data_IF_292085624303
#
_entry.id   IF_292085624303
#
_cell.length_a   1.000
_cell.length_b   1.000
_cell.length_c   1.000
_cell.angle_alpha   90.00
_cell.angle_beta   90.00
_cell.angle_gamma   90.00
#
_symmetry.space_group_name_H-M   'P 1'
#
loop_
_entity.id
_entity.type
_entity.pdbx_description
1 polymer ?
#
# COMPACT_ATOMS: atom_id res chain seq x y z
N UNK A 1 -7.35 -0.29 -9.72
CA UNK A 1 -7.67 0.79 -9.26
C UNK A 1 -8.55 1.14 -7.63
N UNK A 2 -8.00 2.20 -7.01
CA UNK A 2 -9.17 2.16 -5.60
C UNK A 2 -9.95 3.29 -5.47
N UNK A 3 -10.71 2.61 -4.95
CA UNK A 3 -11.54 3.95 -4.51
C UNK A 3 -11.96 4.15 -2.87
N UNK A 4 -12.67 4.73 -2.21
CA UNK A 4 -13.29 4.62 -1.01
C UNK A 4 -13.83 3.45 -1.14
N UNK A 5 -14.06 2.83 0.58
CA UNK A 5 -14.38 1.92 0.73
C UNK A 5 -13.88 0.58 0.66
N UNK A 6 -12.47 0.76 -0.83
CA UNK A 6 -12.16 -0.65 -1.00
C UNK A 6 -11.52 -0.87 -0.21
N UNK A 7 -11.43 -2.43 0.46
CA UNK A 7 -10.65 -3.09 1.07
C UNK A 7 -9.09 -3.52 0.54
N UNK A 8 -7.98 -2.97 1.42
CA UNK A 8 -6.75 -3.27 0.89
C UNK A 8 -6.23 -4.60 1.63
N UNK A 9 -5.01 -5.17 1.31
CA UNK A 9 -3.75 -6.25 2.34
C UNK A 9 -2.95 -4.93 2.54
N UNK A 10 -2.64 -4.95 4.10
CA UNK A 10 -1.44 -4.52 4.21
C UNK A 10 0.04 -5.19 4.09
N UNK A 11 0.79 -5.06 3.10
CA UNK A 11 2.12 -5.43 2.89
C UNK A 11 3.55 -5.62 3.34
N UNK A 12 3.11 -4.69 4.74
CA UNK A 12 4.09 -4.56 5.76
C UNK A 12 4.29 -4.95 6.87
N UNK A 13 5.06 -5.40 7.79
CA UNK A 13 5.13 -5.74 9.27
C UNK A 13 4.34 -4.90 10.13
N UNK A 14 3.89 -4.11 9.90
CA UNK A 14 3.26 -3.01 11.17
C UNK A 14 2.54 -3.77 12.11
N UNK A 15 1.79 -4.99 11.63
CA UNK A 15 0.82 -5.85 12.51
C UNK A 15 -0.71 -5.84 11.56
N UNK A 16 -1.23 -4.89 10.87
CA UNK A 16 -2.37 -4.94 9.87
C UNK A 16 -2.36 -5.79 9.35
N UNK A 17 -3.33 -6.73 8.77
CA UNK A 17 -4.02 -7.59 7.91
C UNK A 17 -5.10 -7.10 6.80
N UNK A 18 -5.88 -6.03 7.40
CA UNK A 18 -6.43 -5.44 6.39
C UNK A 18 -6.99 -4.21 6.63
N UNK A 19 -7.11 -3.57 5.97
CA UNK A 19 -7.25 -1.88 5.97
C UNK A 19 -8.37 -1.47 4.94
N UNK A 20 -9.01 -0.63 5.38
CA UNK A 20 -9.93 0.10 4.26
C UNK A 20 -10.16 1.58 3.93
N UNK A 21 -10.00 1.70 2.47
CA UNK A 21 -9.45 3.12 2.22
C UNK A 21 -10.65 3.94 2.05
N UNK A 22 -10.67 5.35 3.15
CA UNK A 22 -11.51 6.22 3.63
C UNK A 22 -11.84 6.78 2.62
N UNK A 23 -10.25 7.78 1.73
CA UNK A 23 -10.46 8.93 1.04
C UNK A 23 -9.04 8.35 0.16
N UNK A 24 -9.21 9.32 -0.84
CA UNK A 24 -7.99 9.31 -1.92
C UNK A 24 -7.79 11.01 -1.61
N UNK A 25 -6.16 11.05 -1.60
CA UNK A 25 -5.51 12.07 -1.75
C UNK A 25 -4.79 12.39 -2.99
N UNK A 26 -4.60 14.04 -3.05
CA UNK A 26 -3.90 14.31 -4.39
C UNK A 26 -4.30 15.22 -5.17
N UNK A 27 -5.70 15.52 -5.05
CA UNK A 27 -6.33 16.08 -6.34
C UNK A 27 -7.87 16.68 -5.90
N UNK A 28 -8.69 18.07 -6.43
CA UNK A 28 -9.74 17.93 -5.72
C UNK A 28 -10.68 16.95 -6.82
N UNK A 29 -11.77 16.74 -6.15
CA UNK A 29 -12.39 15.36 -6.50
C UNK A 29 -12.19 14.32 -6.68
N UNK A 30 -10.76 14.07 -6.54
CA UNK A 30 -10.05 13.00 -7.29
C UNK A 30 -10.85 11.19 -6.63
N UNK A 31 -11.36 10.83 -7.18
CA UNK A 31 -12.33 9.46 -6.72
C UNK A 31 -11.41 8.38 -6.90
N UNK A 32 -10.22 8.03 -7.97
CA UNK A 32 -9.60 6.92 -8.17
C UNK A 32 -8.32 6.79 -7.86
N UNK A 33 -7.55 5.79 -7.41
CA UNK A 33 -6.06 6.05 -6.73
C UNK A 33 -5.32 4.93 -7.32
N UNK A 34 -4.12 5.28 -8.14
CA UNK A 34 -3.23 4.72 -8.98
C UNK A 34 -2.06 3.86 -7.85
N UNK A 35 -1.09 3.19 -8.30
CA UNK A 35 0.15 2.96 -7.45
C UNK A 35 1.14 3.78 -7.75
N UNK A 36 1.45 4.28 -6.71
CA UNK A 36 2.46 5.35 -5.89
C UNK A 36 1.15 6.81 -5.11
N UNK A 37 0.05 6.80 -5.51
CA UNK A 37 -1.02 7.81 -4.67
C UNK A 37 -0.82 7.44 -3.17
N UNK A 38 -1.04 8.35 -2.25
CA UNK A 38 -0.96 8.37 -1.20
C UNK A 38 -2.99 8.25 -0.72
N UNK A 39 -3.46 7.41 0.04
CA UNK A 39 -4.71 7.39 0.66
C UNK A 39 -5.03 7.34 2.04
N UNK A 40 -5.91 7.77 2.74
CA UNK A 40 -5.96 7.78 4.03
C UNK A 40 -6.86 6.13 4.34
N UNK A 41 -6.38 5.33 5.37
CA UNK A 41 -7.19 4.28 5.42
C UNK A 41 -7.09 4.24 6.87
N UNK A 42 -8.26 3.37 7.30
CA UNK A 42 -8.93 2.71 8.93
C UNK A 42 -8.13 1.34 8.64
N UNK A 43 -7.98 1.17 9.82
CA UNK A 43 -7.16 -0.71 9.78
C UNK A 43 -8.46 -1.79 10.92
N UNK A 44 -9.33 -2.75 9.82
CA UNK A 44 -10.30 -3.25 9.76
C UNK A 44 -9.82 -4.76 10.80
N UNK A 45 -8.55 -5.38 9.94
CA UNK A 45 -8.28 -6.52 11.16
C UNK A 45 -6.50 -6.36 11.42
N UNK A 46 -6.47 -6.77 12.55
CA UNK A 46 -4.86 -7.23 12.73
C UNK A 46 -4.32 -8.46 12.85
N UNK A 47 -3.43 -9.16 12.55
CA UNK A 47 -2.88 -10.61 11.96
C UNK A 47 -2.70 -10.68 13.73
N UNK A 48 -2.94 -11.98 13.97
CA UNK A 48 -3.37 -12.92 15.24
C UNK A 48 -1.85 -13.01 15.65
N UNK A 49 -0.92 -13.48 15.03
CA UNK A 49 0.41 -13.09 16.10
C UNK A 49 0.86 -11.67 16.35
N UNK A 50 0.43 -10.60 15.73
CA UNK A 50 1.11 -9.40 16.36
C UNK A 50 -0.26 -8.60 17.20
N UNK A 51 -1.03 -9.36 17.58
CA UNK A 51 -1.78 -8.31 18.69
C UNK A 51 -1.66 -8.02 19.48
N UNK A 52 -0.56 -8.44 20.25
CA UNK A 52 0.56 -7.56 21.19
C UNK A 52 1.44 -6.95 20.71
N UNK A 53 2.33 -7.14 19.66
CA UNK A 53 3.12 -6.02 19.02
C UNK A 53 3.31 -5.64 17.97
N UNK A 54 2.14 -5.01 17.83
CA UNK A 54 1.46 -4.42 16.25
C UNK A 54 1.67 -2.93 16.86
N UNK A 55 2.28 -2.22 15.48
CA UNK A 55 3.02 -0.81 15.89
C UNK A 55 1.33 -0.09 15.56
N UNK A 56 0.47 -0.52 15.17
CA UNK A 56 -0.85 -0.14 14.96
C UNK A 56 -2.04 -0.69 15.85
N UNK A 57 -3.08 -0.03 15.93
CA UNK A 57 -4.23 -0.56 16.48
C UNK A 57 -5.56 -1.19 15.84
N UNK A 58 -6.34 -1.74 16.07
CA UNK A 58 -7.48 -1.74 15.04
C UNK A 58 -8.51 0.03 15.33
N UNK A 59 -9.06 0.01 14.55
CA UNK A 59 -10.02 1.11 14.43
C UNK A 59 -8.88 2.65 13.93
N UNK A 60 -7.83 2.47 14.10
CA UNK A 60 -7.20 4.49 14.06
C UNK A 60 -7.02 3.86 12.43
N UNK A 61 -6.56 5.42 12.89
CA UNK A 61 -6.34 5.76 10.79
C UNK A 61 -4.63 6.18 10.42
N UNK A 62 -4.84 6.01 9.64
CA UNK A 62 -3.44 6.13 8.63
C UNK A 62 -3.38 6.31 7.37
N UNK A 63 -1.90 7.18 7.11
CA UNK A 63 -1.76 7.32 5.89
C UNK A 63 -1.12 6.15 5.28
N UNK A 64 -1.39 5.70 3.49
CA UNK A 64 -1.10 4.60 3.15
C UNK A 64 -0.53 4.69 2.14
N UNK A 65 0.33 4.38 1.06
CA UNK A 65 1.13 4.32 -0.06
C UNK A 65 0.77 2.78 -0.64
N UNK A 66 0.01 3.12 -2.09
CA UNK A 66 -0.45 2.00 -2.34
C UNK A 66 0.95 1.52 -3.58
N UNK A 67 0.89 0.38 -3.42
CA UNK A 67 2.14 -0.47 -3.78
C UNK A 67 2.46 -1.52 -4.75
N UNK A 68 0.91 -1.85 -5.35
CA UNK A 68 0.53 -2.69 -6.25
C UNK A 68 -1.34 -2.76 -6.04
N UNK A 69 -1.68 -2.86 -7.21
CA UNK A 69 -3.44 -2.69 -7.48
C UNK A 69 -3.43 -4.76 -8.60
N UNK A 70 -4.90 -4.48 -8.79
CA UNK A 70 -5.20 -5.81 -9.55
C UNK A 70 -5.42 -5.50 -11.03
N UNK A 71 -5.54 -4.11 -10.97
CA UNK A 71 -5.29 -3.62 -12.46
C UNK A 71 -4.12 -3.69 -12.68
N UNK A 72 -3.54 -4.04 -14.30
CA UNK A 72 -3.26 -4.37 -15.09
C UNK A 72 -2.83 -2.69 -15.57
N UNK A 73 -1.29 -2.33 -15.37
CA UNK A 73 -0.06 -0.86 -15.42
C UNK A 73 0.70 -0.94 -16.53
N UNK A 74 0.47 -0.64 -17.32
CA UNK A 74 1.05 -0.08 -18.56
C UNK A 74 1.76 0.99 -18.42
N UNK A 75 3.48 0.65 -19.20
CA UNK A 75 4.63 1.23 -18.48
C UNK A 75 4.46 2.50 -19.86
N UNK A 76 5.03 3.21 -19.66
CA UNK A 76 5.83 4.43 -20.97
C UNK A 76 5.81 3.54 -22.29
N UNK A 77 7.19 2.59 -22.04
CA UNK A 77 7.16 1.22 -22.68
C UNK A 77 6.28 0.28 -23.37
N UNK A 78 4.64 0.71 -23.62
CA UNK A 78 4.08 -0.14 -23.33
C UNK A 78 3.98 -1.71 -23.31
N UNK A 79 5.35 -2.09 -22.09
CA UNK A 79 4.99 -3.00 -21.42
C UNK A 79 3.66 -3.05 -20.32
N UNK A 80 3.56 -3.93 -20.03
CA UNK A 80 2.87 -4.38 -18.80
C UNK A 80 2.74 -4.75 -17.55
N UNK A 81 3.04 -4.24 -16.66
CA UNK A 81 3.29 -4.93 -15.33
C UNK A 81 1.53 -5.77 -14.66
N UNK A 82 1.81 -7.00 -14.87
CA UNK A 82 0.45 -7.75 -14.04
C UNK A 82 1.04 -8.66 -13.28
N UNK A 83 0.69 -8.93 -11.95
CA UNK A 83 0.70 -9.50 -11.29
C UNK A 83 -0.02 -10.62 -11.28
N UNK A 84 0.27 -12.14 -11.77
CA UNK A 84 -0.37 -13.14 -11.72
C UNK A 84 0.19 -13.68 -10.64
N UNK A 85 -1.36 -14.51 -10.75
CA UNK A 85 -1.41 -15.65 -9.19
C UNK A 85 -2.42 -15.46 -8.19
N UNK A 86 -2.38 -16.15 -7.08
CA UNK A 86 -3.14 -16.44 -5.69
C UNK A 86 -3.15 -15.00 -5.22
N UNK A 87 -1.92 -14.59 -5.34
CA UNK A 87 -1.25 -12.75 -4.75
C UNK A 87 -1.97 -11.83 -4.94
N UNK A 88 -2.84 -11.90 -5.81
CA UNK A 88 -3.60 -10.83 -6.77
C UNK A 88 -4.76 -10.11 -6.38
N UNK A 89 -4.00 -9.33 -5.05
CA UNK A 89 -4.10 -7.82 -3.91
C UNK A 89 -3.96 -6.66 -4.29
N UNK A 90 -5.00 -5.88 -4.01
CA UNK A 90 -4.74 -4.16 -3.95
C UNK A 90 -4.23 -4.50 -2.42
N UNK A 91 -2.57 -3.90 -2.26
CA UNK A 91 -1.65 -3.74 -1.33
C UNK A 91 -1.22 -2.67 -1.26
N UNK A 92 -0.92 -2.01 0.42
CA UNK A 92 -0.58 -0.77 0.75
C UNK A 92 0.68 -0.44 1.91
N UNK A 93 1.63 0.07 2.09
CA UNK A 93 2.54 0.38 2.83
C UNK A 93 1.68 1.30 3.85
N UNK A 94 1.75 1.18 4.92
CA UNK A 94 1.17 2.00 6.38
C UNK A 94 2.24 3.30 6.30
N UNK A 95 2.25 4.62 6.56
CA UNK A 95 2.83 5.55 6.87
C UNK A 95 2.63 6.05 7.44
N UNK A 96 3.91 6.98 8.35
CA UNK A 96 2.97 8.02 9.21
C UNK A 96 3.06 9.38 8.76
N UNK A 97 2.92 10.10 9.92
CA UNK A 97 2.76 11.60 10.25
C UNK A 97 3.85 12.20 9.16
N UNK A 98 4.91 11.97 9.26
CA UNK A 98 6.29 12.69 8.85
C UNK A 98 6.57 12.07 7.09
N UNK A 99 5.42 11.39 6.60
CA UNK A 99 5.75 10.72 5.07
C UNK A 99 6.70 9.23 5.09
N UNK A 100 7.01 8.87 6.21
CA UNK A 100 7.99 7.59 6.13
C UNK A 100 7.16 6.81 6.79
N UNK A 101 7.84 5.26 5.95
CA UNK A 101 7.19 3.79 6.66
C UNK A 101 6.94 3.75 7.81
N UNK A 102 5.47 3.57 8.70
CA UNK A 102 5.55 2.50 10.09
C UNK A 102 6.18 1.25 9.98
N UNK A 103 6.56 0.89 9.23
CA UNK A 103 7.32 -0.57 9.11
C UNK A 103 8.24 -0.83 9.11
N UNK A 104 9.11 -1.90 9.63
CA UNK A 104 10.61 -2.16 9.24
C UNK A 104 11.03 -2.94 7.80
N UNK A 105 9.76 -3.77 7.32
CA UNK A 105 10.35 -4.86 6.47
C UNK A 105 8.99 -4.85 5.68
N UNK A 106 9.17 -4.74 3.94
CA UNK A 106 8.19 -5.03 3.26
C UNK A 106 8.33 -6.52 2.76
N UNK A 107 7.04 -7.21 2.92
CA UNK A 107 7.38 -8.92 2.78
C UNK A 107 6.44 -9.35 0.89
N UNK A 108 5.93 -8.03 0.88
CA UNK A 108 5.33 -8.56 -0.83
C UNK A 108 6.48 -7.04 -1.78
N UNK A 109 6.54 -7.98 -2.82
CA UNK A 109 7.04 -6.68 -4.03
C UNK A 109 6.69 -5.60 -4.19
N UNK A 110 7.14 -4.48 -4.52
CA UNK A 110 6.67 -3.36 -5.19
C UNK A 110 7.00 -3.10 -6.31
N UNK A 111 5.46 -2.58 -6.71
CA UNK A 111 5.91 -2.07 -8.66
C UNK A 111 7.08 -1.25 -9.10
N UNK A 112 8.15 -1.39 -10.01
CA UNK A 112 9.15 -0.84 -10.70
C UNK A 112 8.40 0.56 -10.80
N UNK A 113 7.46 0.83 -11.33
CA UNK A 113 6.67 2.23 -11.29
C UNK A 113 6.87 3.34 -9.85
N UNK A 114 7.23 2.45 -9.01
CA UNK A 114 7.39 3.34 -7.87
C UNK A 114 9.16 3.83 -7.82
N UNK A 115 9.97 3.41 -9.05
CA UNK A 115 10.96 3.85 -8.97
C UNK A 115 11.29 5.19 -9.12
N UNK A 116 11.12 6.46 -8.54
CA UNK A 116 11.27 7.69 -7.80
C UNK A 116 11.84 7.68 -6.87
N UNK A 117 12.54 9.09 -6.80
CA UNK A 117 13.42 9.52 -5.57
C UNK A 117 12.81 9.78 -4.05
N UNK A 118 11.65 10.35 -4.65
CA UNK A 118 10.61 10.25 -2.71
C UNK A 118 10.41 9.09 -2.45
N UNK A 119 10.29 8.10 -3.05
CA UNK A 119 9.94 6.63 -2.78
C UNK A 119 10.67 5.33 -2.40
N UNK A 120 12.21 6.14 -2.47
CA UNK A 120 13.41 5.50 -2.52
C UNK A 120 13.35 4.46 -0.95
N UNK A 121 12.95 4.79 0.34
CA UNK A 121 13.05 4.95 1.64
C UNK A 121 12.16 3.23 1.77
N UNK A 122 10.65 3.29 0.59
CA UNK A 122 9.99 2.12 0.87
C UNK A 122 10.26 0.98 -0.03
N UNK A 123 11.12 1.42 -1.19
CA UNK A 123 12.11 0.62 -1.90
C UNK A 123 13.13 -0.34 -1.26
N UNK A 124 13.67 0.30 -0.23
CA UNK A 124 14.96 -0.43 0.19
C UNK A 124 14.55 -0.92 1.74
N UNK A 125 13.39 -0.91 2.08
CA UNK A 125 12.83 -2.33 2.75
C UNK A 125 12.22 -2.80 1.95
N UNK A 126 11.69 -2.85 1.05
CA UNK A 126 11.31 -3.89 0.12
C UNK A 126 11.74 -5.15 -0.56
N UNK A 127 11.27 -6.61 -0.11
CA UNK A 127 11.90 -7.96 -1.11
C UNK A 127 12.47 -7.77 -2.37
N UNK A 128 12.06 -6.57 -3.10
CA UNK A 128 12.44 -6.59 -4.51
C UNK A 128 11.15 -5.63 -5.07
N UNK A 129 11.65 -5.56 -6.94
CA UNK A 129 10.95 -4.87 -7.55
C UNK A 129 10.22 -5.39 -8.52
N UNK A 130 9.25 -5.09 -8.85
CA UNK A 130 8.41 -6.13 -9.99
C UNK A 130 8.19 -5.12 -11.53
#
# INVERSE_FOLDING_TARGET
MIQQQTILKAADNSGAKTVKCIKVLGGFRKKYARIGDTIIISVQKLRNKAKLTSKVKKGEIYKALIIRTKRKNTKKDNTSSFFNGKTLTNSVILINKKGLPIASRVSEPISSLLKKKRFIKFISISTGLI
#
